data_IF_322561159101
#
_entry.id   IF_322561159101
#
_cell.length_a   1.000
_cell.length_b   1.000
_cell.length_c   1.000
_cell.angle_alpha   90.00
_cell.angle_beta   90.00
_cell.angle_gamma   90.00
#
_symmetry.space_group_name_H-M   'P 1'
#
loop_
_entity.id
_entity.type
_entity.pdbx_description
1 polymer ?
#
# COMPACT_ATOMS: atom_id res chain seq x y z
N UNK A 1 30.17 18.95 -74.02
CA UNK A 1 30.42 17.38 -72.41
C UNK A 1 30.51 17.83 -71.40
N UNK A 2 29.06 17.60 -70.61
CA UNK A 2 29.44 17.79 -69.26
C UNK A 2 29.96 16.78 -68.35
N UNK A 3 30.43 17.11 -67.18
CA UNK A 3 30.75 15.83 -66.52
C UNK A 3 29.92 15.96 -65.51
N UNK A 4 29.14 14.59 -65.17
CA UNK A 4 28.60 14.56 -64.44
C UNK A 4 28.94 14.31 -62.57
N UNK A 5 28.27 14.71 -61.60
CA UNK A 5 28.87 14.73 -60.13
C UNK A 5 28.03 13.29 -59.49
N UNK A 6 28.82 12.68 -58.86
CA UNK A 6 27.88 11.19 -58.44
C UNK A 6 28.03 11.99 -57.22
N UNK A 7 27.00 11.89 -56.31
CA UNK A 7 26.75 12.14 -55.19
C UNK A 7 26.47 10.84 -54.48
N UNK A 8 26.86 10.70 -53.66
CA UNK A 8 27.15 9.16 -52.79
C UNK A 8 26.25 9.65 -51.77
N UNK A 9 24.97 9.12 -51.57
CA UNK A 9 24.10 8.66 -50.45
C UNK A 9 24.13 8.09 -49.08
N UNK A 10 25.08 8.78 -48.44
CA UNK A 10 25.31 7.88 -47.05
C UNK A 10 23.53 7.37 -46.19
N UNK A 11 23.45 6.17 -46.41
CA UNK A 11 22.25 5.64 -45.96
C UNK A 11 22.55 5.55 -44.56
N UNK A 12 21.75 6.05 -43.53
CA UNK A 12 21.84 5.81 -41.85
C UNK A 12 20.95 4.77 -41.58
N UNK A 13 21.69 3.61 -40.95
CA UNK A 13 21.07 2.36 -40.87
C UNK A 13 20.65 3.14 -39.29
N UNK A 14 19.36 3.37 -39.16
CA UNK A 14 18.78 3.37 -37.77
C UNK A 14 18.74 1.74 -37.32
N UNK A 15 19.44 0.82 -36.38
CA UNK A 15 19.43 0.37 -35.59
C UNK A 15 18.30 0.49 -34.52
N UNK A 16 17.24 -0.45 -34.79
CA UNK A 16 15.86 -0.67 -34.16
C UNK A 16 16.19 -0.59 -32.39
N UNK A 17 16.09 0.05 -32.00
CA UNK A 17 16.55 -0.29 -30.29
C UNK A 17 15.26 -1.14 -30.41
N UNK A 18 15.09 -2.53 -29.99
CA UNK A 18 14.62 -3.56 -29.58
C UNK A 18 14.01 -2.72 -27.82
N UNK A 19 13.43 -2.24 -28.14
CA UNK A 19 12.31 -1.91 -26.28
C UNK A 19 12.59 -3.09 -25.78
N UNK A 20 12.82 -3.69 -25.36
CA UNK A 20 13.34 -4.94 -24.46
C UNK A 20 11.89 -4.11 -23.34
N UNK A 21 11.27 -4.97 -23.43
CA UNK A 21 9.58 -4.72 -22.36
C UNK A 21 10.72 -5.29 -21.28
N UNK A 22 11.12 -4.02 -20.56
CA UNK A 22 11.74 -3.82 -19.32
C UNK A 22 11.27 -4.49 -18.16
N UNK A 23 10.88 -5.99 -17.84
CA UNK A 23 10.29 -7.13 -17.13
C UNK A 23 11.16 -7.40 -15.95
N UNK A 24 10.43 -6.91 -14.51
CA UNK A 24 11.16 -7.89 -13.91
C UNK A 24 10.50 -9.22 -13.33
N UNK A 25 11.65 -10.20 -12.49
CA UNK A 25 10.82 -11.29 -12.15
C UNK A 25 11.09 -10.91 -10.54
N UNK A 26 10.52 -11.90 -10.02
CA UNK A 26 10.73 -12.20 -8.61
C UNK A 26 12.26 -12.47 -7.87
N UNK A 27 11.86 -11.25 -6.67
CA UNK A 27 13.29 -11.18 -6.31
C UNK A 27 13.74 -12.38 -5.48
N UNK A 28 14.95 -12.49 -5.48
CA UNK A 28 15.25 -14.11 -4.52
C UNK A 28 15.55 -12.57 -3.32
N UNK A 29 14.40 -13.48 -1.81
CA UNK A 29 14.36 -12.90 -0.66
C UNK A 29 15.25 -13.94 0.03
N UNK A 30 15.89 -13.38 1.08
CA UNK A 30 16.74 -14.58 1.87
C UNK A 30 16.69 -14.30 3.29
N UNK A 31 16.98 -15.18 4.64
CA UNK A 31 16.97 -14.65 5.38
C UNK A 31 18.17 -13.97 6.07
N UNK A 32 17.76 -12.88 6.76
CA UNK A 32 18.58 -12.01 7.45
C UNK A 32 18.49 -10.49 6.52
N UNK A 33 17.53 -10.60 5.49
CA UNK A 33 17.31 -9.55 4.65
C UNK A 33 16.74 -8.26 5.35
N UNK A 34 17.10 -7.17 5.50
CA UNK A 34 16.65 -5.94 6.25
C UNK A 34 16.24 -4.62 6.23
N UNK A 35 14.98 -4.23 5.92
CA UNK A 35 14.85 -2.99 5.45
C UNK A 35 14.46 -2.14 6.75
N UNK A 36 14.74 -1.06 6.61
CA UNK A 36 14.36 0.06 7.76
C UNK A 36 13.44 1.68 6.86
N UNK A 37 12.20 1.58 7.04
CA UNK A 37 11.27 2.48 6.27
C UNK A 37 10.90 3.39 7.53
N UNK A 38 11.46 5.03 7.40
CA UNK A 38 10.20 5.71 7.56
C UNK A 38 8.95 5.90 6.97
N UNK A 39 7.91 5.74 8.21
CA UNK A 39 6.24 5.62 7.74
C UNK A 39 6.07 6.84 8.26
N UNK A 40 5.12 8.16 7.39
CA UNK A 40 4.62 9.29 7.67
C UNK A 40 3.47 8.72 7.69
N UNK A 41 2.00 8.65 8.50
CA UNK A 41 0.87 8.51 8.87
C UNK A 41 0.20 10.25 8.72
N UNK A 42 -0.37 10.29 7.45
CA UNK A 42 -1.47 11.99 7.68
C UNK A 42 -2.96 11.28 8.15
N UNK A 43 -3.27 11.47 8.93
CA UNK A 43 -5.23 11.69 9.34
C UNK A 43 -5.64 13.04 9.31
N UNK A 44 -6.57 13.25 8.39
CA UNK A 44 -7.33 14.28 8.45
C UNK A 44 -6.75 15.59 8.98
N UNK A 45 -7.25 16.67 9.42
CA UNK A 45 -6.88 17.40 10.07
C UNK A 45 -6.01 17.01 11.61
N UNK A 46 -6.06 15.83 11.95
CA UNK A 46 -5.87 15.61 13.21
C UNK A 46 -4.77 15.11 13.12
N UNK A 47 -3.74 15.49 12.36
CA UNK A 47 -2.21 15.93 12.76
C UNK A 47 -1.35 14.35 11.52
N UNK A 48 -0.46 14.05 11.85
CA UNK A 48 0.76 13.14 11.33
C UNK A 48 1.51 12.75 12.41
N UNK A 49 1.82 11.51 12.48
CA UNK A 49 2.91 10.64 13.06
C UNK A 49 3.83 9.98 12.30
N UNK A 50 4.87 9.80 12.60
CA UNK A 50 5.73 9.19 11.72
C UNK A 50 6.30 8.22 12.51
N UNK A 51 7.05 7.04 12.22
CA UNK A 51 7.53 5.97 12.56
C UNK A 51 8.95 5.23 11.97
N UNK A 52 9.85 4.90 12.39
CA UNK A 52 10.68 4.15 11.43
C UNK A 52 10.63 2.16 12.03
N UNK A 53 10.13 1.80 11.30
CA UNK A 53 9.86 0.79 11.06
C UNK A 53 11.05 -0.35 10.25
N UNK A 54 11.30 -1.50 11.22
CA UNK A 54 12.38 -2.25 10.87
C UNK A 54 11.52 -3.41 10.60
N UNK A 55 11.67 -4.34 9.16
CA UNK A 55 11.48 -5.13 8.50
C UNK A 55 12.52 -6.08 8.75
N UNK A 56 12.53 -7.36 8.92
CA UNK A 56 13.47 -8.57 9.00
C UNK A 56 13.01 -9.94 8.61
N UNK A 57 13.60 -10.18 7.34
CA UNK A 57 13.11 -11.27 7.14
C UNK A 57 13.82 -12.81 7.88
N UNK A 58 12.70 -13.43 8.53
CA UNK A 58 12.92 -15.06 9.04
C UNK A 58 13.38 -15.99 8.34
N UNK A 59 12.76 -16.09 7.56
CA UNK A 59 12.50 -17.52 6.55
C UNK A 59 11.98 -17.14 4.98
N UNK A 60 12.31 -17.89 4.17
CA UNK A 60 11.48 -18.20 2.75
C UNK A 60 11.00 -19.08 2.81
N UNK A 61 9.72 -19.70 1.91
CA UNK A 61 9.66 -20.71 1.28
C UNK A 61 9.33 -20.66 -0.60
N UNK A 62 8.72 -21.52 -1.02
CA UNK A 62 8.25 -21.05 -2.51
C UNK A 62 7.22 -20.15 -2.77
N UNK A 63 6.64 -19.91 -1.93
CA UNK A 63 5.13 -19.37 -1.57
C UNK A 63 5.04 -18.27 -0.26
N UNK A 64 5.92 -18.36 0.45
CA UNK A 64 5.84 -17.17 1.36
C UNK A 64 7.29 -16.55 1.70
N UNK A 65 6.91 -15.34 2.63
CA UNK A 65 7.84 -14.56 3.62
C UNK A 65 7.79 -14.19 4.75
N UNK A 66 8.48 -14.74 5.70
CA UNK A 66 8.36 -14.93 7.03
C UNK A 66 8.92 -13.76 7.42
N UNK A 67 8.64 -12.57 8.26
CA UNK A 67 9.46 -12.20 8.93
C UNK A 67 9.34 -11.05 9.90
N UNK A 68 10.10 -10.53 10.86
CA UNK A 68 9.11 -9.34 11.71
C UNK A 68 9.18 -7.99 11.12
N UNK A 69 8.44 -7.30 11.91
CA UNK A 69 8.40 -5.45 12.22
C UNK A 69 8.41 -4.99 13.74
N UNK A 70 9.67 -4.38 13.87
CA UNK A 70 10.14 -3.75 15.14
C UNK A 70 9.77 -2.22 14.75
N UNK A 71 8.78 -1.20 15.31
CA UNK A 71 9.02 0.28 15.33
C UNK A 71 10.12 0.65 16.20
N UNK A 72 11.31 1.51 15.33
CA UNK A 72 12.46 2.21 16.59
C UNK A 72 11.10 2.96 17.93
N UNK A 73 12.19 2.19 18.90
CA UNK A 73 12.04 2.84 20.31
C UNK A 73 10.72 1.99 21.22
N UNK A 74 9.78 1.29 20.12
CA UNK A 74 9.17 0.61 20.63
C UNK A 74 8.83 -0.37 21.71
N UNK A 75 7.86 -0.19 23.27
CA UNK A 75 8.49 -1.03 24.44
C UNK A 75 8.26 -2.79 24.05
N UNK A 76 7.20 -2.99 23.23
CA UNK A 76 7.40 -4.57 22.78
C UNK A 76 8.49 -4.90 22.15
N UNK A 77 8.64 -6.42 22.16
CA UNK A 77 9.65 -7.01 20.98
C UNK A 77 8.58 -7.26 19.63
N UNK A 78 9.74 -7.85 18.35
CA UNK A 78 8.90 -7.90 17.33
C UNK A 78 7.94 -8.51 17.21
N UNK A 79 7.20 -7.79 15.94
CA UNK A 79 5.78 -9.17 15.75
C UNK A 79 6.26 -9.80 14.13
N UNK A 80 5.50 -10.97 14.31
CA UNK A 80 5.81 -11.91 12.90
C UNK A 80 4.94 -11.84 12.26
N UNK A 81 5.00 -11.52 10.92
CA UNK A 81 4.51 -11.58 9.77
C UNK A 81 4.94 -12.21 8.84
N UNK A 82 3.28 -12.86 8.02
CA UNK A 82 3.65 -13.61 6.85
C UNK A 82 3.23 -13.07 5.80
N UNK A 83 3.84 -12.98 4.90
CA UNK A 83 3.21 -12.23 3.47
C UNK A 83 3.59 -13.68 2.20
N UNK A 84 3.01 -13.41 0.93
CA UNK A 84 3.24 -13.91 0.16
C UNK A 84 4.27 -14.06 -0.36
N UNK A 85 5.08 -14.67 -1.84
CA UNK A 85 6.33 -14.55 -2.17
C UNK A 85 6.14 -13.48 -3.11
N UNK A 86 4.92 -12.66 -3.54
CA UNK A 86 4.67 -11.24 -4.08
C UNK A 86 4.41 -10.15 -3.15
N UNK A 87 4.86 -10.43 -1.58
CA UNK A 87 4.56 -9.46 -0.58
C UNK A 87 3.19 -9.21 -0.59
N UNK A 88 2.14 -10.12 -0.99
CA UNK A 88 0.48 -10.35 -0.68
C UNK A 88 0.22 -10.15 0.74
N UNK A 89 -0.65 -9.68 1.00
CA UNK A 89 -1.21 -9.90 2.80
C UNK A 89 -2.26 -11.32 2.23
N UNK A 90 -2.59 -11.96 2.78
CA UNK A 90 -3.81 -13.01 3.35
C UNK A 90 -3.90 -13.20 4.15
N UNK A 91 -5.03 -13.14 4.36
CA UNK A 91 -5.88 -13.33 5.99
C UNK A 91 -7.19 -14.44 5.89
N UNK A 92 -7.84 -14.76 6.87
CA UNK A 92 -8.95 -15.04 6.89
C UNK A 92 -9.57 -14.07 6.53
N UNK A 93 -10.92 -14.47 6.03
CA UNK A 93 -11.86 -13.17 5.88
C UNK A 93 -13.27 -14.44 5.57
N UNK A 94 -14.14 -14.08 6.67
CA UNK A 94 -15.18 -15.34 6.69
C UNK A 94 -15.40 -16.90 6.47
N UNK A 95 -13.69 -17.34 7.21
CA UNK A 95 -13.59 -18.61 7.38
C UNK A 95 -12.47 -19.16 6.23
N UNK A 96 -12.65 -18.27 5.52
CA UNK A 96 -11.54 -18.46 3.70
C UNK A 96 -10.16 -17.55 3.96
N UNK A 97 -9.33 -18.25 3.61
CA UNK A 97 -8.21 -17.38 3.47
C UNK A 97 -8.21 -16.72 2.00
N UNK A 98 -8.17 -15.38 2.52
CA UNK A 98 -8.25 -14.39 1.20
C UNK A 98 -7.36 -13.55 1.38
N UNK A 99 -6.31 -13.12 0.05
CA UNK A 99 -5.92 -11.99 -0.37
C UNK A 99 -6.56 -10.63 -0.45
N UNK A 100 -6.40 -9.87 0.58
CA UNK A 100 -6.93 -8.67 0.83
C UNK A 100 -5.99 -7.09 0.34
N UNK A 101 -4.70 -7.74 -0.16
CA UNK A 101 -3.65 -6.54 -0.48
C UNK A 101 -3.02 -7.78 -1.72
N UNK A 102 -2.23 -6.66 -2.89
CA UNK A 102 -1.16 -7.83 -3.74
C UNK A 102 -0.50 -6.69 -4.21
N UNK A 103 0.63 -6.34 -3.69
CA UNK A 103 1.43 -4.77 -4.24
C UNK A 103 1.66 -5.27 -5.63
N UNK A 104 2.49 -6.66 -5.34
CA UNK A 104 3.35 -7.36 -6.65
C UNK A 104 2.30 -8.44 -7.12
N UNK A 105 2.78 -8.47 -8.73
CA UNK A 105 2.42 -10.18 -9.48
C UNK A 105 3.51 -10.20 -10.83
N UNK A 106 4.49 -10.49 -10.09
CA UNK A 106 5.44 -11.30 -11.25
C UNK A 106 5.43 -12.00 -11.93
N UNK A 107 5.92 -12.26 -13.56
CA UNK A 107 7.18 -10.77 -13.82
C UNK A 107 6.34 -9.45 -14.01
N UNK A 108 6.67 -8.13 -13.34
CA UNK A 108 6.24 -6.66 -13.69
C UNK A 108 6.63 -6.38 -14.56
N UNK A 109 5.45 -6.48 -15.62
CA UNK A 109 5.98 -5.87 -16.89
C UNK A 109 5.20 -4.50 -17.36
N UNK A 110 5.86 -3.18 -17.83
CA UNK A 110 4.65 -1.75 -18.16
C UNK A 110 3.45 -2.50 -18.77
N UNK A 111 2.18 -2.01 -18.33
CA UNK A 111 0.87 -2.21 -18.71
C UNK A 111 0.29 -3.39 -17.74
N UNK A 112 1.05 -4.99 -17.09
CA UNK A 112 0.01 -5.46 -16.93
C UNK A 112 -0.43 -5.04 -15.49
N UNK A 113 -1.76 -5.88 -15.29
CA UNK A 113 -2.63 -5.50 -14.53
C UNK A 113 -2.98 -6.55 -13.67
N UNK A 114 -3.79 -6.20 -12.44
CA UNK A 114 -4.72 -7.29 -11.52
C UNK A 114 -5.64 -6.58 -11.04
N UNK A 115 -6.35 -7.36 -10.19
CA UNK A 115 -7.42 -6.97 -9.37
C UNK A 115 -7.19 -7.56 -7.74
N UNK A 116 -7.58 -7.03 -6.88
CA UNK A 116 -7.82 -7.82 -5.74
C UNK A 116 -9.13 -6.71 -5.39
N UNK A 117 -9.84 -8.08 -4.92
CA UNK A 117 -11.66 -7.52 -4.08
C UNK A 117 -11.90 -8.57 -3.46
N UNK A 118 -12.60 -8.13 -2.17
CA UNK A 118 -13.12 -9.15 -1.02
C UNK A 118 -14.01 -8.36 -0.37
N UNK A 119 -14.99 -9.41 0.04
CA UNK A 119 -15.99 -8.66 1.34
C UNK A 119 -15.72 -9.36 2.67
N UNK A 120 -16.02 -8.76 4.03
CA UNK A 120 -15.78 -9.12 4.66
C UNK A 120 -16.97 -8.76 6.03
N UNK A 121 -17.94 -10.00 6.41
CA UNK A 121 -19.20 -9.70 7.09
C UNK A 121 -18.79 -9.60 8.95
N UNK A 122 -19.08 -7.93 9.18
CA UNK A 122 -18.66 -8.34 10.89
C UNK A 122 -17.39 -7.84 11.25
N UNK A 123 -16.34 -7.57 10.07
CA UNK A 123 -14.69 -7.52 10.38
C UNK A 123 -14.77 -7.10 12.07
N UNK A 124 -15.78 -6.36 12.80
CA UNK A 124 -15.52 -5.91 13.92
C UNK A 124 -17.02 -5.13 14.32
N UNK A 125 -16.73 -4.35 15.87
CA UNK A 125 -18.53 -4.53 16.42
C UNK A 125 -18.97 -3.05 15.74
N UNK A 126 -18.06 -2.14 15.12
CA UNK A 126 -18.63 -1.09 14.86
C UNK A 126 -19.04 -0.81 13.36
N UNK A 127 -18.80 -2.23 12.21
CA UNK A 127 -19.32 -2.23 11.12
C UNK A 127 -19.77 -3.66 10.81
N UNK A 128 -20.83 -4.01 10.18
CA UNK A 128 -21.72 -5.07 9.75
C UNK A 128 -21.07 -5.72 8.16
N UNK A 129 -20.63 -5.05 7.67
CA UNK A 129 -19.44 -5.31 6.73
C UNK A 129 -18.46 -4.30 5.71
N UNK A 130 -17.37 -5.02 5.12
CA UNK A 130 -16.90 -3.98 4.57
C UNK A 130 -16.51 -5.22 3.48
N UNK A 131 -16.29 -3.89 1.98
CA UNK A 131 -16.39 -4.48 0.93
C UNK A 131 -15.31 -3.46 0.50
N UNK A 132 -13.70 -4.23 -0.60
CA UNK A 132 -12.69 -3.31 -1.31
C UNK A 132 -12.81 -4.26 -2.43
N UNK A 133 -12.17 -2.94 -3.53
CA UNK A 133 -12.01 -3.52 -4.73
C UNK A 133 -10.95 -2.86 -5.19
N UNK A 134 -10.07 -3.01 -5.86
CA UNK A 134 -8.92 -2.43 -5.92
C UNK A 134 -7.86 -2.96 -7.12
N UNK A 135 -7.82 -2.39 -8.56
CA UNK A 135 -7.18 -2.24 -9.51
C UNK A 135 -5.63 -1.89 -9.47
N UNK A 136 -4.39 -2.78 -9.70
CA UNK A 136 -3.51 -2.65 -9.82
C UNK A 136 -3.06 -2.61 -11.21
N UNK A 137 -1.79 -1.77 -11.65
CA UNK A 137 -1.43 -1.56 -12.99
C UNK A 137 0.15 -0.84 -13.15
N UNK A 138 0.93 -2.21 -13.79
CA UNK A 138 2.50 -1.65 -13.67
C UNK A 138 2.63 -0.68 -14.78
N UNK A 139 3.67 0.66 -14.65
CA UNK A 139 3.25 1.83 -14.63
C UNK A 139 4.76 1.54 -15.76
N UNK A 140 5.81 0.89 -15.22
CA UNK A 140 6.87 0.78 -15.62
C UNK A 140 8.08 1.70 -14.52
N UNK A 141 9.20 1.83 -15.13
CA UNK A 141 10.68 2.34 -15.10
C UNK A 141 10.54 3.87 -14.20
N UNK A 142 11.02 4.14 -13.46
CA UNK A 142 11.53 4.92 -12.77
C UNK A 142 12.58 5.50 -11.92
N UNK A 143 13.37 6.53 -11.96
CA UNK A 143 14.14 7.10 -11.13
C UNK A 143 13.62 7.87 -9.68
N UNK A 144 14.02 6.92 -8.63
CA UNK A 144 12.96 7.23 -6.84
C UNK A 144 14.40 7.59 -6.20
N UNK A 145 14.80 9.19 -5.68
CA UNK A 145 15.23 9.32 -4.38
C UNK A 145 14.85 9.48 -3.26
N UNK A 146 15.32 8.24 -2.17
CA UNK A 146 14.67 8.24 -1.22
C UNK A 146 16.13 8.20 0.38
N UNK A 147 15.87 8.46 1.18
CA UNK A 147 17.14 8.42 2.64
C UNK A 147 18.11 7.20 1.96
N UNK A 148 17.55 6.44 1.84
CA UNK A 148 18.56 5.25 1.70
C UNK A 148 19.24 4.88 0.12
N UNK A 149 19.27 6.34 -0.64
CA UNK A 149 19.94 6.76 -1.98
C UNK A 149 18.76 6.75 -3.01
N UNK A 150 19.99 6.92 -4.08
CA UNK A 150 18.72 6.70 -5.31
C UNK A 150 18.85 4.94 -6.29
N UNK A 151 17.12 5.32 -6.88
CA UNK A 151 17.23 3.68 -7.23
C UNK A 151 16.32 3.48 -8.48
N UNK A 152 16.06 2.74 -9.70
CA UNK A 152 15.84 2.43 -10.66
C UNK A 152 14.37 1.49 -10.16
N UNK A 153 13.14 2.10 -10.30
CA UNK A 153 12.05 1.30 -9.33
C UNK A 153 11.15 1.29 -10.36
N UNK A 154 10.52 0.17 -10.38
CA UNK A 154 9.27 -0.13 -11.19
C UNK A 154 8.05 0.70 -10.21
N UNK A 155 7.11 1.64 -10.56
CA UNK A 155 6.18 2.13 -10.47
C UNK A 155 5.30 0.92 -11.07
N UNK A 156 4.37 0.71 -9.50
CA UNK A 156 2.73 0.29 -9.67
C UNK A 156 1.72 1.01 -9.23
N UNK A 157 1.01 1.38 -9.60
CA UNK A 157 -0.39 2.25 -9.23
C UNK A 157 -1.66 1.43 -9.16
N UNK A 158 -2.46 1.59 -8.14
CA UNK A 158 -4.06 1.24 -8.31
C UNK A 158 -4.84 2.41 -7.55
N UNK A 159 -5.75 1.87 -8.21
CA UNK A 159 -7.13 2.52 -7.53
C UNK A 159 -8.06 1.85 -7.61
N UNK A 160 -8.98 2.16 -6.37
CA UNK A 160 -10.02 0.97 -5.66
C UNK A 160 -11.26 2.18 -5.06
N UNK A 161 -11.92 1.20 -4.49
CA UNK A 161 -13.33 2.03 -4.17
C UNK A 161 -13.18 1.04 -2.77
N UNK A 162 -13.84 1.44 -1.56
CA UNK A 162 -14.85 0.67 -0.49
C UNK A 162 -16.11 1.10 0.07
N UNK A 163 -16.60 -0.13 0.84
CA UNK A 163 -17.72 0.37 1.63
C UNK A 163 -17.60 -0.26 2.78
N UNK A 164 -18.44 0.07 3.58
CA UNK A 164 -18.08 0.04 5.11
C UNK A 164 -19.98 0.00 5.48
N UNK A 165 -20.76 -0.94 6.14
CA UNK A 165 -21.80 -0.57 6.68
C UNK A 165 -21.43 -0.42 8.15
N UNK A 166 -22.06 0.24 8.60
CA UNK A 166 -22.76 0.85 10.28
C UNK A 166 -22.96 -0.57 10.83
N UNK A 167 -22.36 -0.85 11.79
CA UNK A 167 -23.34 -1.77 13.06
C UNK A 167 -24.25 -0.61 13.76
N UNK A 168 -25.57 -0.99 13.93
CA UNK A 168 -26.24 -0.10 14.47
C UNK A 168 -26.08 0.02 15.49
N UNK A 169 -26.44 1.32 16.58
CA UNK A 169 -25.64 1.42 18.09
C UNK A 169 -26.57 2.51 18.68
N UNK A 170 -26.73 2.46 20.20
CA UNK A 170 -27.16 2.92 21.14
C UNK A 170 -26.44 4.43 22.05
N UNK A 171 -26.29 5.22 22.14
CA UNK A 171 -25.71 5.79 23.38
C UNK A 171 -26.63 6.38 24.36
N UNK A 172 -26.11 6.76 25.44
CA UNK A 172 -26.92 6.88 26.18
C UNK A 172 -26.06 8.03 26.70
N UNK A 173 -26.64 9.26 26.26
CA UNK A 173 -26.23 10.89 26.68
C UNK A 173 -27.17 11.35 27.83
N UNK A 174 -26.02 11.74 28.95
CA UNK A 174 -27.12 12.35 30.30
C UNK A 174 -26.37 13.49 30.18
N UNK A 175 -27.88 14.50 30.20
CA UNK A 175 -26.72 15.82 30.23
C UNK A 175 -27.80 16.39 31.44
N UNK A 176 -26.66 17.53 32.05
CA UNK A 176 -27.26 17.67 33.71
C UNK A 176 -27.69 19.57 32.93
N UNK A 177 -28.93 19.87 33.12
CA UNK A 177 -29.51 20.97 33.08
C UNK A 177 -29.54 22.22 34.35
N UNK A 178 -28.78 22.77 34.78
CA UNK A 178 -28.73 23.73 36.19
C UNK A 178 -29.73 25.21 35.26
N UNK A 179 -30.94 25.23 36.50
CA UNK A 179 -31.85 26.82 35.90
C UNK A 179 -31.84 27.01 37.75
N UNK A 180 -31.87 28.11 37.76
CA UNK A 180 -32.58 28.88 39.48
C UNK A 180 -32.98 28.48 39.91
N UNK A 181 -33.82 27.21 39.85
CA UNK A 181 -34.84 26.36 40.99
C UNK A 181 -33.58 24.67 40.59
N UNK A 182 -32.78 24.67 40.63
CA UNK A 182 -32.60 22.94 40.94
C UNK A 182 -31.41 22.87 39.24
N UNK A 183 -30.67 21.44 40.16
CA UNK A 183 -30.10 20.72 38.82
C UNK A 183 -31.57 19.68 38.19
N UNK A 184 -31.37 19.61 37.08
CA UNK A 184 -32.15 18.16 36.27
C UNK A 184 -31.23 17.89 35.43
N UNK A 185 -31.10 16.25 35.96
CA UNK A 185 -30.63 15.37 35.07
C UNK A 185 -31.81 14.67 33.66
N UNK A 186 -31.34 14.71 32.88
CA UNK A 186 -32.09 14.42 31.44
C UNK A 186 -31.26 13.14 30.68
N UNK A 187 -31.51 11.92 31.05
CA UNK A 187 -30.83 10.80 30.45
C UNK A 187 -31.60 10.70 29.46
N UNK A 188 -31.32 10.68 27.98
CA UNK A 188 -31.66 10.97 26.59
C UNK A 188 -31.17 8.86 25.92
N UNK A 189 -32.06 8.63 25.53
CA UNK A 189 -31.38 7.19 24.55
C UNK A 189 -31.25 7.77 23.48
N UNK A 190 -30.09 7.66 22.44
CA UNK A 190 -29.66 8.12 20.85
C UNK A 190 -29.53 6.48 20.34
N UNK A 191 -30.82 6.40 19.82
CA UNK A 191 -29.88 5.46 18.74
C UNK A 191 -29.74 5.72 17.09
N UNK A 192 -28.43 5.21 16.87
CA UNK A 192 -27.82 5.44 15.51
C UNK A 192 -28.25 4.31 14.67
N UNK A 193 -29.28 4.47 13.49
CA UNK A 193 -29.58 4.04 12.46
C UNK A 193 -28.37 3.01 11.83
N UNK A 194 -28.38 2.13 11.22
CA UNK A 194 -27.45 1.42 10.07
C UNK A 194 -27.15 3.09 9.15
N UNK A 195 -25.89 2.74 8.47
CA UNK A 195 -25.95 3.42 7.60
C UNK A 195 -24.59 3.37 6.86
N UNK A 196 -24.57 3.22 5.65
CA UNK A 196 -23.23 3.07 4.60
C UNK A 196 -22.55 4.00 4.25
N UNK A 197 -21.13 3.80 4.70
CA UNK A 197 -20.07 4.57 4.08
C UNK A 197 -19.51 4.08 2.91
N UNK A 198 -18.96 4.64 2.31
CA UNK A 198 -18.35 4.38 0.85
C UNK A 198 -17.27 5.40 0.66
N UNK A 199 -16.04 5.23 -0.49
CA UNK A 199 -15.16 6.32 -0.95
C UNK A 199 -14.52 5.51 -1.61
N UNK A 200 -12.85 6.19 -2.04
CA UNK A 200 -12.20 6.01 -2.77
C UNK A 200 -10.78 5.55 -1.79
N UNK A 201 -9.75 4.64 -2.80
CA UNK A 201 -8.68 4.43 -2.85
C UNK A 201 -7.66 4.83 -3.76
N UNK A 202 -6.30 5.10 -3.31
CA UNK A 202 -5.07 5.26 -4.25
C UNK A 202 -3.73 4.37 -3.62
N UNK A 203 -3.20 3.74 -4.05
CA UNK A 203 -2.07 3.37 -3.58
C UNK A 203 -1.16 3.61 -4.58
N UNK A 204 0.13 3.39 -4.47
CA UNK A 204 1.49 3.55 -5.49
C UNK A 204 2.46 2.59 -4.46
N UNK A 205 3.49 1.80 -4.88
CA UNK A 205 4.35 1.05 -4.64
C UNK A 205 5.66 1.41 -5.35
N UNK A 206 6.39 1.69 -5.43
CA UNK A 206 8.12 1.75 -6.39
C UNK A 206 8.79 0.32 -5.78
N UNK A 207 8.97 -0.75 -6.50
CA UNK A 207 9.29 -1.87 -6.51
C UNK A 207 10.97 -1.72 -7.22
N UNK A 208 12.05 -2.03 -6.52
CA UNK A 208 13.58 -1.36 -6.56
C UNK A 208 13.53 -3.28 -6.67
N UNK A 209 14.23 -4.06 -7.90
CA UNK A 209 14.42 -5.37 -7.97
C UNK A 209 15.86 -5.82 -6.72
N UNK A 210 16.66 -4.99 -7.37
CA UNK A 210 17.90 -4.44 -6.06
C UNK A 210 17.76 -5.07 -4.82
N UNK A 211 16.41 -4.25 -4.47
CA UNK A 211 16.57 -3.92 -3.32
C UNK A 211 15.47 -5.59 -2.66
N UNK A 212 14.87 -5.66 -3.57
CA UNK A 212 13.89 -7.05 -3.50
C UNK A 212 12.65 -6.38 -2.97
N UNK A 213 11.93 -5.35 -2.87
CA UNK A 213 11.06 -5.15 -2.24
C UNK A 213 10.59 -2.82 -2.40
N UNK A 214 9.77 -2.67 -2.09
CA UNK A 214 9.52 -0.96 -2.82
C UNK A 214 10.15 -0.04 -2.02
N UNK A 215 11.08 0.52 -2.74
CA UNK A 215 11.74 1.86 -1.56
C UNK A 215 11.10 2.78 -1.21
N UNK A 216 9.73 3.24 -2.25
CA UNK A 216 8.53 3.90 -1.72
C UNK A 216 7.06 3.50 -1.64
N UNK A 217 6.09 4.10 -0.86
CA UNK A 217 5.10 3.75 -1.12
C UNK A 217 3.82 4.51 -0.85
N UNK A 218 2.72 5.08 -1.13
CA UNK A 218 2.23 5.89 -1.01
C UNK A 218 0.22 4.82 -1.00
N UNK A 219 -0.01 4.98 0.26
CA UNK A 219 -1.56 4.66 0.42
C UNK A 219 -2.29 5.80 1.09
N UNK A 220 -3.39 5.68 0.19
CA UNK A 220 -4.33 7.34 0.68
C UNK A 220 -6.33 6.62 0.51
N UNK A 221 -6.89 6.75 1.39
CA UNK A 221 -8.38 6.65 1.96
C UNK A 221 -9.12 8.02 1.69
N UNK A 222 -9.67 7.41 0.88
CA UNK A 222 -10.86 8.99 0.65
C UNK A 222 -12.18 8.50 0.57
N UNK A 223 -13.04 9.74 1.56
CA UNK A 223 -14.14 9.53 1.99
C UNK A 223 -15.35 9.76 0.50
N UNK A 224 -16.73 9.48 0.80
CA UNK A 224 -17.65 9.76 -0.61
C UNK A 224 -18.08 10.66 -1.05
N UNK A 225 -17.07 12.33 -0.87
CA UNK A 225 -17.06 13.68 -0.73
C UNK A 225 -15.45 13.75 -1.68
N UNK A 226 -14.51 12.65 -1.49
CA UNK A 226 -13.76 12.74 -2.35
C UNK A 226 -12.21 13.68 -1.68
N UNK A 227 -12.55 13.63 -0.17
CA UNK A 227 -12.00 14.69 0.86
C UNK A 227 -10.65 13.15 1.27
N UNK A 228 -9.52 13.16 1.38
CA UNK A 228 -8.26 12.28 1.33
C UNK A 228 -8.65 12.15 3.24
N UNK A 229 -8.99 10.73 4.11
CA UNK A 229 -9.56 11.15 5.25
C UNK A 229 -7.98 10.48 5.70
N UNK A 230 -7.26 9.75 5.13
CA UNK A 230 -5.76 9.24 5.32
C UNK A 230 -4.54 9.28 4.22
N UNK A 231 -3.30 9.25 4.49
CA UNK A 231 -2.06 9.02 3.48
C UNK A 231 -1.11 8.12 4.48
N UNK A 232 -0.86 6.96 4.18
CA UNK A 232 0.23 6.34 4.54
C UNK A 232 1.58 6.70 3.67
N UNK A 233 2.44 7.10 3.89
CA UNK A 233 4.05 7.59 3.11
C UNK A 233 4.65 6.27 3.75
N UNK A 234 5.62 5.47 2.84
CA UNK A 234 6.81 4.73 3.25
C UNK A 234 7.97 5.57 2.27
N UNK A 235 8.83 5.87 2.94
CA UNK A 235 10.18 5.41 2.61
C UNK A 235 11.42 4.51 2.65
N UNK A 236 12.35 3.89 2.22
CA UNK A 236 13.27 3.41 2.06
C UNK A 236 14.25 3.84 2.81
N UNK A 237 14.78 4.29 4.34
CA UNK A 237 15.84 4.87 4.78
C UNK A 237 17.11 3.89 5.10
N UNK A 238 17.11 2.84 5.11
CA UNK A 238 17.97 1.37 5.50
C UNK A 238 17.72 0.44 4.99
N UNK A 239 18.64 -0.34 3.98
CA UNK A 239 19.11 -1.94 4.11
C UNK A 239 20.02 -2.42 4.34
N UNK A 240 20.01 -3.56 4.51
CA UNK A 240 20.98 -4.91 4.63
C UNK A 240 20.58 -5.77 3.90
N UNK A 241 21.25 -6.35 3.29
CA UNK A 241 20.66 -7.32 2.21
C UNK A 241 22.46 -8.89 2.30
N UNK A 242 21.63 -9.74 2.74
CA UNK A 242 22.65 -10.73 3.01
C UNK A 242 23.23 -11.64 1.57
N UNK A 243 24.38 -11.58 1.38
CA UNK A 243 24.97 -12.20 0.38
C UNK A 243 24.56 -11.79 -0.88
N UNK A 244 24.80 -10.67 -1.45
CA UNK A 244 24.28 -10.14 -2.50
C UNK A 244 25.47 -8.77 -2.64
#
# INVERSE_FOLDING_TARGET
>A
MTPAKLFLAALLLSTPVLAAAQSADAPVIKSGDQWTYQTTIETGPSGWKQTHDTFTVVRTTASNIYFTVQAKGAPTGPIEVIAGADWSRIRNVDGKETTVNRPLAFPLQPGKSWDVSFTEHNPNKAHTLEQWDTHYKVMGYESVEVPAGKFNAIKIEAEGQWIAELAPSTAIVQSANTAAGGTTMVTQTQRTQPSKATGRTYRAVWYAPEVGRWVKSVDEVYNSGGVRSQRTTSELETLQLTGR
#
